data_IF_333878429946
#
_entry.id   IF_333878429946
#
_cell.length_a   1.000
_cell.length_b   1.000
_cell.length_c   1.000
_cell.angle_alpha   90.00
_cell.angle_beta   90.00
_cell.angle_gamma   90.00
#
_symmetry.space_group_name_H-M   'P 1'
#
loop_
_entity.id
_entity.type
_entity.pdbx_description
1 polymer ?
#
# COMPACT_ATOMS: atom_id res chain seq x y z
N UNK A 1 19.02 -21.20 -33.50
CA UNK A 1 18.81 -20.21 -32.81
C UNK A 1 18.06 -20.39 -31.42
N UNK A 2 19.11 -20.44 -30.30
CA UNK A 2 19.23 -20.80 -28.53
C UNK A 2 18.28 -19.57 -28.06
N UNK A 3 17.31 -19.26 -27.84
CA UNK A 3 16.64 -17.94 -27.34
C UNK A 3 16.70 -18.49 -25.31
N UNK A 4 17.61 -17.99 -24.72
CA UNK A 4 17.76 -17.63 -23.66
C UNK A 4 16.84 -17.16 -22.52
N UNK A 5 15.77 -17.58 -22.30
CA UNK A 5 14.73 -17.15 -21.75
C UNK A 5 15.57 -17.07 -20.42
N UNK A 6 15.85 -15.90 -19.82
CA UNK A 6 16.96 -14.93 -18.93
C UNK A 6 15.39 -14.57 -18.01
N UNK A 7 15.02 -15.27 -16.96
CA UNK A 7 13.84 -14.45 -16.47
C UNK A 7 14.14 -13.58 -15.28
N UNK A 8 14.07 -12.28 -15.29
CA UNK A 8 14.47 -11.61 -15.01
C UNK A 8 13.98 -11.64 -13.30
N UNK A 9 14.95 -11.63 -11.99
CA UNK A 9 14.39 -11.73 -10.58
C UNK A 9 13.27 -10.19 -10.66
N UNK A 10 11.93 -10.53 -10.39
CA UNK A 10 11.54 -9.54 -9.57
C UNK A 10 11.84 -8.76 -8.45
N UNK A 11 12.37 -7.65 -9.13
CA UNK A 11 13.24 -6.07 -7.94
C UNK A 11 12.39 -6.55 -6.65
N UNK A 12 12.89 -7.03 -5.69
CA UNK A 12 12.77 -6.95 -4.04
C UNK A 12 12.76 -5.76 -4.03
N UNK A 13 11.87 -5.20 -3.35
CA UNK A 13 12.19 -3.45 -2.64
C UNK A 13 12.91 -3.49 -1.59
N UNK A 14 14.29 -2.74 -1.64
CA UNK A 14 15.17 -2.93 -1.04
C UNK A 14 14.85 -1.99 0.37
N UNK A 15 15.63 -2.39 1.65
CA UNK A 15 15.63 -1.34 2.81
C UNK A 15 16.09 -0.27 2.96
N UNK A 16 16.78 -0.22 1.79
CA UNK A 16 17.45 1.45 1.36
C UNK A 16 16.78 2.16 0.38
N UNK A 17 15.58 2.12 0.19
CA UNK A 17 14.26 2.58 -0.55
C UNK A 17 13.50 3.50 0.29
N UNK A 18 13.50 4.87 0.37
CA UNK A 18 12.54 5.00 1.49
C UNK A 18 11.46 4.80 2.01
N UNK A 19 10.37 4.61 2.23
CA UNK A 19 8.82 4.51 2.21
C UNK A 19 7.80 5.38 1.53
N UNK A 20 7.45 4.40 0.48
CA UNK A 20 6.51 5.89 -0.27
C UNK A 20 5.46 6.36 0.82
N UNK A 21 4.81 5.91 1.66
CA UNK A 21 4.49 7.11 2.51
C UNK A 21 5.09 7.32 3.58
N UNK A 22 5.38 8.13 4.09
CA UNK A 22 5.96 9.50 4.83
C UNK A 22 5.39 9.63 6.02
N UNK A 23 5.81 9.55 7.20
CA UNK A 23 5.34 9.51 8.60
C UNK A 23 4.66 11.35 8.55
N UNK A 24 3.23 10.64 9.22
CA UNK A 24 2.06 11.61 9.13
C UNK A 24 1.49 11.95 7.49
N UNK A 25 2.04 10.73 6.60
CA UNK A 25 1.12 11.31 5.76
C UNK A 25 -0.62 11.25 5.44
N UNK A 26 -1.27 11.45 4.41
CA UNK A 26 -2.32 10.79 4.42
C UNK A 26 -2.61 10.14 3.88
N UNK A 27 -3.67 8.75 3.99
CA UNK A 27 -3.54 7.87 3.15
C UNK A 27 -4.86 7.74 3.24
N UNK A 28 -5.68 6.47 2.31
CA UNK A 28 -6.75 6.02 2.07
C UNK A 28 -6.43 4.24 2.32
N UNK A 29 -6.82 3.61 3.08
CA UNK A 29 -7.06 2.32 3.83
C UNK A 29 -8.07 1.35 3.53
N UNK A 30 -8.33 0.67 3.25
CA UNK A 30 -9.81 -0.02 3.73
C UNK A 30 -9.68 -1.08 5.12
N UNK A 31 -10.38 -0.56 5.57
CA UNK A 31 -10.85 -0.78 7.02
C UNK A 31 -12.23 -1.88 7.00
N UNK A 32 -12.65 -2.09 6.24
CA UNK A 32 -13.87 -2.83 6.24
C UNK A 32 -13.62 -3.92 4.83
N UNK A 33 -14.69 -4.75 4.64
CA UNK A 33 -14.92 -5.27 3.07
C UNK A 33 -15.95 -3.85 2.33
N UNK A 34 -15.08 -3.45 1.17
CA UNK A 34 -16.04 -2.60 0.48
C UNK A 34 -15.96 -1.39 1.19
N UNK A 35 -15.31 -0.94 2.24
CA UNK A 35 -15.41 0.35 3.20
C UNK A 35 -13.70 1.13 3.81
N UNK A 36 -13.86 1.65 2.98
CA UNK A 36 -12.40 2.70 2.74
C UNK A 36 -12.19 4.08 4.06
N UNK A 37 -11.69 4.11 4.90
CA UNK A 37 -11.45 5.72 5.59
C UNK A 37 -10.40 6.18 4.91
N UNK A 38 -10.07 7.56 5.25
CA UNK A 38 -8.99 8.03 5.24
C UNK A 38 -8.35 8.44 7.07
N UNK A 39 -6.83 7.72 6.33
CA UNK A 39 -6.29 7.74 7.75
C UNK A 39 -5.15 8.45 8.07
N UNK A 40 -3.70 8.24 8.89
CA UNK A 40 -2.72 8.84 8.98
C UNK A 40 -1.53 7.97 9.43
N UNK A 41 -0.62 8.17 8.53
CA UNK A 41 0.65 7.17 8.99
C UNK A 41 1.32 7.64 10.41
N UNK A 42 1.41 6.54 11.34
CA UNK A 42 2.21 6.99 12.63
C UNK A 42 3.47 6.80 12.48
N UNK A 43 4.21 5.14 11.86
CA UNK A 43 5.25 4.89 11.83
C UNK A 43 5.30 3.88 10.46
N UNK A 44 6.08 3.24 9.85
CA UNK A 44 6.89 2.54 8.78
C UNK A 44 7.63 1.84 9.46
N UNK A 45 7.82 0.55 9.10
CA UNK A 45 8.59 -0.21 9.52
C UNK A 45 9.01 -1.04 7.97
N UNK A 46 10.15 -1.61 8.00
CA UNK A 46 10.75 -2.74 6.94
C UNK A 46 10.56 -4.15 7.13
N UNK A 47 9.83 -4.82 6.92
CA UNK A 47 9.67 -6.28 6.80
C UNK A 47 9.48 -7.12 5.46
N UNK A 48 10.27 -8.27 6.19
CA UNK A 48 10.40 -9.50 5.29
C UNK A 48 8.78 -10.83 5.53
N UNK A 49 8.24 -10.71 4.35
CA UNK A 49 7.00 -11.79 4.43
C UNK A 49 7.14 -12.59 5.21
N UNK A 50 6.08 -13.59 5.59
CA UNK A 50 6.62 -15.06 5.53
C UNK A 50 6.58 -15.79 3.89
N UNK A 51 6.13 -15.48 3.09
CA UNK A 51 6.33 -15.65 1.48
C UNK A 51 8.00 -15.11 1.03
N UNK A 52 8.59 -15.06 1.96
CA UNK A 52 9.66 -14.08 1.47
C UNK A 52 9.99 -13.24 1.04
N UNK A 53 8.72 -12.29 0.35
CA UNK A 53 8.99 -11.08 -0.06
C UNK A 53 9.46 -9.88 0.79
N UNK A 54 9.77 -8.77 0.63
CA UNK A 54 9.93 -7.93 1.17
C UNK A 54 9.20 -6.85 0.73
N UNK A 55 9.02 -5.07 1.99
CA UNK A 55 8.37 -4.67 1.54
C UNK A 55 8.02 -3.66 2.77
N UNK A 56 7.43 -2.21 3.13
CA UNK A 56 6.82 -1.91 4.27
C UNK A 56 5.64 -2.03 4.57
N UNK A 57 5.83 -2.27 6.45
CA UNK A 57 4.47 -2.16 6.90
C UNK A 57 4.38 -0.80 7.70
N UNK A 58 2.65 -0.02 7.22
CA UNK A 58 2.74 0.92 8.32
C UNK A 58 1.53 0.68 9.22
N UNK A 59 1.55 1.26 9.99
CA UNK A 59 0.85 1.95 10.85
C UNK A 59 0.28 3.53 10.92
N UNK A 60 -1.43 2.93 10.95
CA UNK A 60 -2.16 4.27 10.04
C UNK A 60 -3.64 4.12 11.38
N UNK A 61 -3.46 5.72 11.62
CA UNK A 61 -4.74 5.83 12.62
C UNK A 61 -5.75 6.24 11.57
N UNK A 62 -7.05 6.07 11.84
CA UNK A 62 -8.40 6.60 11.13
C UNK A 62 -8.79 7.82 12.11
N UNK A 63 -9.86 8.38 11.62
CA UNK A 63 -10.62 9.09 11.98
C UNK A 63 -11.33 8.58 13.52
N UNK A 64 -11.84 8.05 13.72
CA UNK A 64 -12.13 7.21 15.06
C UNK A 64 -11.10 6.49 15.91
N UNK A 65 -10.08 7.04 15.98
CA UNK A 65 -9.12 6.88 16.78
C UNK A 65 -8.69 5.42 16.61
N UNK A 66 -8.52 4.01 16.01
CA UNK A 66 -8.33 2.90 15.64
C UNK A 66 -7.03 3.09 15.40
N UNK A 67 -6.31 2.52 15.44
CA UNK A 67 -4.74 1.78 14.92
C UNK A 67 -4.58 1.00 13.68
N UNK A 68 -4.55 0.45 12.66
CA UNK A 68 -4.49 -0.75 12.33
C UNK A 68 -2.95 -0.68 11.47
N UNK A 69 -2.53 -1.96 10.76
CA UNK A 69 -1.30 -2.53 10.14
C UNK A 69 -1.26 -2.32 8.52
N UNK A 70 -0.99 -2.35 8.01
CA UNK A 70 -1.26 -2.52 6.30
C UNK A 70 -0.11 -2.43 5.59
N UNK A 71 0.21 -3.58 4.30
CA UNK A 71 0.99 -3.08 3.33
C UNK A 71 0.99 -2.34 2.80
N UNK A 72 2.20 -1.61 1.74
CA UNK A 72 2.01 -0.50 0.83
C UNK A 72 0.92 -0.72 -0.09
N UNK A 73 0.92 -1.89 -0.48
CA UNK A 73 -0.18 -1.86 -1.60
C UNK A 73 -1.51 -2.25 -1.34
N UNK A 74 -1.52 -2.30 0.47
CA UNK A 74 -3.29 -2.06 0.41
C UNK A 74 -3.87 -0.60 0.69
N UNK A 75 -2.48 0.21 1.00
CA UNK A 75 -2.52 1.78 1.02
C UNK A 75 -2.96 2.44 -0.46
N UNK A 76 -3.45 3.59 -0.46
CA UNK A 76 -3.89 4.35 -1.67
C UNK A 76 -3.72 5.81 -1.31
N UNK A 77 -3.38 6.49 -2.04
CA UNK A 77 -3.08 7.97 -2.16
C UNK A 77 -4.81 8.49 -2.23
N UNK A 78 -5.36 9.39 -0.91
CA UNK A 78 -6.51 9.89 -1.21
C UNK A 78 -6.67 10.34 -2.85
N UNK A 79 -5.96 11.17 -3.38
CA UNK A 79 -6.11 11.13 -4.92
C UNK A 79 -6.49 10.06 -5.94
N UNK A 80 -5.63 9.11 -5.46
CA UNK A 80 -5.81 7.99 -6.63
C UNK A 80 -7.51 7.40 -6.35
N UNK A 81 -8.06 7.39 -5.07
CA UNK A 81 -9.07 6.64 -4.76
C UNK A 81 -10.26 7.76 -5.03
N UNK A 82 -10.52 8.70 -5.56
CA UNK A 82 -11.27 9.68 -5.80
C UNK A 82 -11.62 9.22 -7.21
N UNK A 83 -10.76 8.77 -7.67
CA UNK A 83 -10.85 8.77 -9.41
C UNK A 83 -11.17 6.97 -9.43
N UNK A 84 -11.21 6.50 -8.47
CA UNK A 84 -11.72 5.14 -8.57
C UNK A 84 -13.15 5.23 -8.44
N UNK A 85 -13.81 6.17 -8.02
CA UNK A 85 -15.52 6.10 -7.36
C UNK A 85 -15.94 6.99 -8.50
N UNK A 86 -15.25 7.81 -8.89
CA UNK A 86 -15.40 8.36 -10.32
C UNK A 86 -15.65 7.68 -11.34
N UNK A 87 -15.23 6.87 -12.02
CA UNK A 87 -14.78 5.99 -12.81
C UNK A 87 -15.71 4.51 -12.56
N UNK A 88 -16.04 4.78 -10.78
CA UNK A 88 -17.38 3.66 -10.71
C UNK A 88 -18.35 3.69 -11.02
N UNK A 89 -19.14 4.70 -11.33
CA UNK A 89 -20.22 5.28 -12.16
C UNK A 89 -20.73 5.80 -13.54
N UNK A 90 -19.79 4.47 -14.09
CA UNK A 90 -20.45 4.09 -15.50
C UNK A 90 -20.13 2.96 -15.33
N UNK A 91 -21.04 1.63 -14.92
CA UNK A 91 -21.71 1.07 -16.13
C UNK A 91 -22.98 0.58 -15.37
N UNK A 92 -24.72 1.02 -15.71
CA UNK A 92 -25.43 0.57 -15.83
C UNK A 92 -25.74 -0.47 -15.47
#
# INVERSE_FOLDING_TARGET
MSASRTSSPSKGKSPLQSPLFQKFATVMGQVSEGFWEIGRVLDSEWVIFQDGTQGWMYEVVFVHGRVYKFYEDELGRPEDVVDRRLSGQESR
#
